data_IF_382612454131
#
_entry.id   IF_382612454131
#
_cell.length_a   1.000
_cell.length_b   1.000
_cell.length_c   1.000
_cell.angle_alpha   90.00
_cell.angle_beta   90.00
_cell.angle_gamma   90.00
#
_symmetry.space_group_name_H-M   'P 1'
#
loop_
_entity.id
_entity.type
_entity.pdbx_description
1 polymer ?
#
# COMPACT_ATOMS: atom_id res chain seq x y z
N UNK A 1 -16.12 0.68 4.67
CA UNK A 1 -15.82 1.44 3.84
C UNK A 1 -14.05 1.39 3.34
N UNK A 2 -13.55 1.66 4.32
CA UNK A 2 -12.22 1.30 4.13
C UNK A 2 -11.56 0.39 3.66
N UNK A 3 -12.09 -0.55 3.94
CA UNK A 3 -11.72 -2.13 3.47
C UNK A 3 -11.85 -2.38 1.60
N UNK A 4 -13.09 -1.78 1.09
CA UNK A 4 -14.05 -1.95 0.05
C UNK A 4 -12.52 -0.80 -0.94
N UNK A 5 -11.94 0.31 -0.90
CA UNK A 5 -11.03 0.74 -1.12
C UNK A 5 -9.67 0.58 -0.75
N UNK A 6 -9.54 -0.21 0.33
CA UNK A 6 -8.39 -1.22 -0.12
C UNK A 6 -8.52 -2.12 -1.16
N UNK A 7 -9.22 -2.22 -1.15
CA UNK A 7 -9.60 -4.03 -2.52
C UNK A 7 -9.47 -3.46 -3.40
N UNK A 8 -9.87 -1.71 -3.95
CA UNK A 8 -10.24 -1.76 -5.05
C UNK A 8 -8.77 -0.61 -5.59
N UNK A 9 -7.80 -0.10 -4.40
CA UNK A 9 -7.02 0.10 -4.56
C UNK A 9 -5.68 -1.26 -4.73
N UNK A 10 -5.50 -2.07 -4.32
CA UNK A 10 -4.94 -2.79 -4.04
C UNK A 10 -4.68 -3.83 -6.12
N UNK A 11 -6.25 -3.88 -6.04
CA UNK A 11 -6.37 -4.46 -7.48
C UNK A 11 -6.26 -3.65 -8.81
N UNK A 12 -5.96 -2.30 -8.82
CA UNK A 12 -5.12 -1.28 -9.41
C UNK A 12 -3.23 -1.27 -9.16
N UNK A 13 -3.19 -1.43 -8.33
CA UNK A 13 -1.92 -1.25 -7.94
C UNK A 13 -0.99 -2.22 -8.58
N UNK A 14 -1.31 -3.24 -8.55
CA UNK A 14 -0.60 -4.61 -9.08
C UNK A 14 -0.22 -4.42 -10.90
N UNK A 15 -1.51 -3.81 -11.44
CA UNK A 15 -0.92 -3.39 -13.11
C UNK A 15 -0.16 -2.23 -13.04
N UNK A 16 -0.57 -1.24 -12.14
CA UNK A 16 0.55 -0.16 -11.91
C UNK A 16 1.67 -0.62 -11.58
N UNK A 17 2.02 -1.59 -11.06
CA UNK A 17 3.80 -1.77 -10.04
C UNK A 17 3.74 -2.50 -11.37
N UNK A 18 3.14 -3.31 -12.76
CA UNK A 18 3.83 -4.02 -13.43
C UNK A 18 4.31 -3.19 -14.72
N UNK A 19 3.22 -2.26 -14.97
CA UNK A 19 3.88 -1.07 -15.99
C UNK A 19 4.87 -0.49 -15.70
N UNK A 20 4.94 0.01 -14.45
CA UNK A 20 5.95 0.70 -14.18
C UNK A 20 6.99 0.15 -13.90
N UNK A 21 7.30 -0.62 -13.71
CA UNK A 21 8.34 -1.96 -13.43
C UNK A 21 8.92 -2.17 -14.99
N UNK A 22 7.81 -2.47 -15.95
CA UNK A 22 8.64 -2.58 -17.09
C UNK A 22 9.01 -1.87 -17.61
N UNK A 23 8.58 -0.59 -17.23
CA UNK A 23 9.19 0.75 -18.03
C UNK A 23 10.35 0.76 -17.75
N UNK A 24 10.60 0.62 -16.12
CA UNK A 24 11.93 1.18 -15.71
C UNK A 24 13.23 0.07 -15.96
N UNK A 25 12.78 -1.16 -16.30
CA UNK A 25 13.70 -2.29 -16.35
C UNK A 25 14.68 -1.80 -17.28
N UNK A 26 14.09 -1.69 -18.84
CA UNK A 26 15.02 -1.09 -19.70
C UNK A 26 16.26 -0.12 -19.59
N UNK A 27 15.36 0.86 -18.94
CA UNK A 27 16.41 1.92 -18.63
C UNK A 27 17.49 1.64 -17.42
N UNK A 28 17.05 0.85 -16.71
CA UNK A 28 18.41 0.67 -15.69
C UNK A 28 19.24 -0.04 -15.88
N UNK A 29 19.06 -1.49 -17.75
CA UNK A 29 19.79 -1.74 -18.12
C UNK A 29 20.91 -1.30 -18.87
N UNK A 30 20.09 0.32 -19.61
CA UNK A 30 20.96 1.30 -20.35
C UNK A 30 21.81 1.97 -19.06
N UNK A 31 21.45 1.88 -18.40
CA UNK A 31 21.74 3.25 -16.96
C UNK A 31 23.41 2.26 -16.53
N UNK A 32 23.25 0.99 -15.89
CA UNK A 32 24.47 -0.08 -15.82
C UNK A 32 25.37 -0.09 -17.14
N UNK A 33 24.80 -0.26 -17.95
CA UNK A 33 26.01 -0.45 -19.13
C UNK A 33 26.25 0.65 -19.78
N UNK A 34 25.69 1.68 -19.16
CA UNK A 34 26.02 3.56 -19.41
C UNK A 34 27.96 3.74 -19.46
N UNK A 35 28.77 4.17 -20.51
CA UNK A 35 29.73 4.90 -19.95
C UNK A 35 29.98 6.20 -19.78
N UNK A 36 28.78 7.01 -19.66
CA UNK A 36 28.68 8.82 -19.85
C UNK A 36 28.08 8.97 -18.36
N UNK A 37 28.33 7.80 -17.21
CA UNK A 37 27.81 8.46 -15.56
C UNK A 37 27.25 8.86 -15.41
N UNK A 38 26.50 8.68 -14.69
CA UNK A 38 25.27 8.71 -13.49
C UNK A 38 24.08 10.32 -13.61
N UNK A 39 25.10 10.92 -14.27
CA UNK A 39 24.51 12.19 -13.63
C UNK A 39 23.43 13.41 -15.28
N UNK A 40 23.48 12.43 -16.66
CA UNK A 40 22.58 12.88 -17.52
C UNK A 40 21.34 12.91 -16.64
N UNK A 41 20.27 13.92 -18.06
CA UNK A 41 19.26 14.13 -17.47
C UNK A 41 18.03 12.78 -17.91
N UNK A 42 18.72 11.64 -18.41
CA UNK A 42 17.66 10.42 -18.56
C UNK A 42 18.01 9.47 -17.53
N UNK A 43 19.38 9.36 -17.25
CA UNK A 43 19.72 8.70 -16.14
C UNK A 43 19.19 9.35 -14.74
N UNK A 44 19.11 10.10 -14.63
CA UNK A 44 18.34 11.43 -13.53
C UNK A 44 17.29 10.42 -13.46
N UNK A 45 16.02 11.03 -14.57
CA UNK A 45 14.95 10.68 -14.66
C UNK A 45 14.42 8.93 -14.05
N UNK A 46 15.51 8.16 -15.03
CA UNK A 46 15.28 6.82 -14.49
C UNK A 46 15.84 6.77 -12.95
N UNK A 47 16.84 7.12 -12.19
CA UNK A 47 16.35 7.04 -10.70
C UNK A 47 15.62 7.49 -9.85
N UNK A 48 15.61 8.79 -10.14
CA UNK A 48 13.75 9.93 -9.40
C UNK A 48 12.49 8.50 -9.82
N UNK A 49 12.74 7.99 -11.07
CA UNK A 49 11.40 6.72 -11.12
C UNK A 49 11.83 5.58 -10.41
N UNK A 50 12.93 4.81 -10.24
CA UNK A 50 13.15 3.65 -9.59
C UNK A 50 13.04 3.87 -7.70
N UNK A 51 13.64 5.68 -7.56
CA UNK A 51 13.31 5.93 -6.05
C UNK A 51 11.64 6.07 -6.02
N UNK A 52 11.27 6.67 -6.50
CA UNK A 52 9.21 6.78 -6.57
C UNK A 52 8.86 5.33 -6.25
N UNK A 53 9.41 3.88 -7.08
CA UNK A 53 8.19 3.13 -7.45
C UNK A 53 9.28 2.06 -5.89
N UNK A 54 10.09 1.63 -5.50
CA UNK A 54 10.39 1.78 -4.33
C UNK A 54 10.78 2.45 -3.31
N UNK A 55 9.86 3.74 -3.34
CA UNK A 55 9.23 4.33 -2.14
C UNK A 55 7.66 3.60 -1.99
N UNK A 56 6.90 3.83 -2.89
CA UNK A 56 5.43 3.12 -3.09
C UNK A 56 5.74 1.73 -2.55
N UNK A 57 6.32 0.97 -3.24
CA UNK A 57 6.25 -0.69 -2.76
C UNK A 57 6.42 -0.44 -1.20
N UNK A 58 7.74 0.35 -0.41
CA UNK A 58 7.75 0.71 0.77
C UNK A 58 7.28 1.67 1.38
N UNK A 59 5.96 1.74 0.92
CA UNK A 59 4.79 2.71 1.80
C UNK A 59 3.68 1.74 1.63
N UNK A 60 3.68 0.67 0.66
CA UNK A 60 2.63 -0.01 0.62
C UNK A 60 2.61 -1.52 1.85
N UNK A 61 4.21 -1.77 1.81
CA UNK A 61 4.60 -2.74 2.95
C UNK A 61 4.83 -2.38 4.09
N UNK A 62 4.95 -1.30 4.78
CA UNK A 62 5.76 -0.97 5.98
C UNK A 62 4.81 -0.61 7.09
N UNK A 63 3.69 0.85 6.45
CA UNK A 63 2.95 1.22 7.13
C UNK A 63 1.86 0.36 7.88
N UNK A 64 1.89 0.06 9.50
CA UNK A 64 0.75 -0.73 10.21
C UNK A 64 -0.88 -0.30 9.90
N UNK A 65 -0.94 1.42 9.22
CA UNK A 65 -2.09 2.11 9.43
C UNK A 65 -2.81 1.62 7.71
N UNK A 66 -1.82 1.45 7.29
CA UNK A 66 -2.93 1.04 5.76
C UNK A 66 -3.69 -0.58 5.87
N UNK A 67 -4.88 -0.17 5.41
CA UNK A 67 -5.56 -2.20 5.11
C UNK A 67 -4.77 -2.84 4.39
N UNK A 68 -4.58 -4.27 5.43
CA UNK A 68 -3.92 -5.05 4.59
C UNK A 68 -4.46 -5.78 3.00
N UNK A 69 -5.50 -5.88 2.99
CA UNK A 69 -6.16 -5.81 1.34
C UNK A 69 -5.08 -4.93 0.20
N UNK A 70 -4.76 -3.85 0.87
CA UNK A 70 -4.21 -3.20 -0.61
C UNK A 70 -2.74 -3.79 -1.23
N UNK A 71 -1.88 -4.17 -0.01
CA UNK A 71 -0.55 -5.05 -0.59
C UNK A 71 -1.18 -6.39 -0.80
N UNK A 72 -2.02 -7.40 -0.10
CA UNK A 72 -2.46 -8.42 -0.64
C UNK A 72 -3.65 -8.38 -1.78
N UNK A 73 -4.09 -7.41 -2.17
CA UNK A 73 -4.74 -7.73 -3.50
C UNK A 73 -3.83 -7.09 -4.88
N UNK A 74 -2.96 -6.27 -4.46
CA UNK A 74 -1.66 -6.00 -5.47
C UNK A 74 -0.89 -7.50 -5.74
N UNK A 75 -0.63 -8.26 -4.84
CA UNK A 75 -0.06 -9.88 -4.54
C UNK A 75 -0.63 -10.73 -5.56
N UNK A 76 -2.10 -10.56 -4.87
CA UNK A 76 -2.84 -11.64 -5.69
C UNK A 76 -2.60 -11.17 -7.48
N UNK A 77 -2.55 -10.20 -7.59
CA UNK A 77 -2.27 -9.72 -9.24
C UNK A 77 -1.01 -10.20 -9.99
N UNK A 78 -0.59 -9.61 -8.75
CA UNK A 78 0.82 -10.00 -9.57
C UNK A 78 1.33 -11.56 -9.61
N UNK A 79 0.43 -12.35 -8.63
CA UNK A 79 0.84 -13.38 -8.49
C UNK A 79 -0.36 -14.00 -9.91
N UNK A 80 -1.24 -14.04 -10.39
CA UNK A 80 -2.07 -13.97 -11.20
C UNK A 80 -1.31 -13.69 -12.74
N UNK A 81 -0.61 -12.59 -13.23
CA UNK A 81 0.31 -12.38 -14.18
C UNK A 81 1.05 -13.71 -13.82
N UNK A 82 1.80 -13.65 -12.93
CA UNK A 82 3.28 -14.53 -13.09
C UNK A 82 2.72 -16.20 -13.52
N UNK A 83 1.27 -16.69 -13.25
CA UNK A 83 0.63 -17.68 -13.26
C UNK A 83 0.09 -17.80 -14.71
N UNK A 84 -0.41 -16.54 -15.53
CA UNK A 84 -0.82 -16.31 -16.63
C UNK A 84 0.48 -16.82 -17.33
N UNK A 85 1.22 -16.02 -17.14
CA UNK A 85 3.14 -16.01 -18.34
C UNK A 85 3.34 -17.69 -18.11
N UNK A 86 3.38 -18.40 -16.63
CA UNK A 86 3.71 -19.75 -16.78
C UNK A 86 2.86 -20.51 -17.46
N UNK A 87 1.23 -19.90 -17.71
CA UNK A 87 0.53 -21.30 -18.35
C UNK A 87 0.27 -20.88 -19.87
N UNK A 88 0.66 -19.17 -20.31
CA UNK A 88 0.78 -18.90 -21.68
C UNK A 88 1.77 -18.03 -21.91
N UNK A 89 2.82 -18.30 -22.40
CA UNK A 89 3.75 -17.51 -22.53
C UNK A 89 3.77 -15.86 -23.15
N UNK A 90 2.84 -15.96 -24.00
CA UNK A 90 2.61 -15.09 -25.24
C UNK A 90 1.41 -14.46 -24.43
N UNK A 91 0.64 -14.55 -23.07
CA UNK A 91 -0.03 -13.48 -22.28
C UNK A 91 0.44 -12.02 -21.74
N UNK A 92 1.17 -12.07 -22.26
CA UNK A 92 1.87 -10.58 -21.48
C UNK A 92 1.69 -9.71 -23.43
N UNK A 93 1.75 -10.06 -24.18
CA UNK A 93 1.47 -9.45 -25.87
C UNK A 93 0.10 -9.38 -25.80
N UNK A 94 -0.66 -10.14 -25.26
CA UNK A 94 -2.27 -10.02 -25.66
C UNK A 94 -2.70 -9.12 -24.56
N UNK A 95 -2.71 -8.49 -23.54
CA UNK A 95 -2.65 -7.55 -22.20
C UNK A 95 -1.86 -6.02 -22.61
N UNK A 96 -1.25 -6.44 -23.11
CA UNK A 96 -0.29 -4.98 -22.98
C UNK A 96 -0.60 -4.52 -24.43
N UNK A 97 -1.27 -5.55 -25.53
CA UNK A 97 -1.63 -5.20 -26.84
C UNK A 97 -1.99 -3.68 -26.71
N UNK A 98 -1.93 -2.82 -27.79
CA UNK A 98 -2.20 -1.60 -28.13
C UNK A 98 -3.97 -1.08 -27.66
N UNK A 99 -4.10 -0.37 -26.46
CA UNK A 99 -5.37 0.15 -26.55
C UNK A 99 -6.02 0.78 -27.34
N UNK A 100 -6.72 0.18 -28.38
CA UNK A 100 -7.90 1.31 -28.96
C UNK A 100 -9.04 1.85 -28.74
N UNK A 101 -8.63 3.34 -28.10
CA UNK A 101 -9.88 4.22 -27.50
C UNK A 101 -10.91 4.65 -28.12
N UNK A 102 -11.56 4.93 -28.35
CA UNK A 102 -12.32 5.25 -29.33
C UNK A 102 -12.34 6.78 -28.98
N UNK A 103 -11.98 7.65 -29.92
CA UNK A 103 -11.78 9.49 -29.88
C UNK A 103 -10.15 10.17 -29.04
N UNK A 104 -9.56 8.74 -29.05
CA UNK A 104 -8.13 9.03 -28.37
C UNK A 104 -7.36 8.36 -28.76
N UNK A 105 -7.09 7.40 -29.86
CA UNK A 105 -6.40 6.58 -30.92
C UNK A 105 -6.17 5.59 -30.14
N UNK A 106 -5.20 5.15 -30.69
CA UNK A 106 -4.00 3.80 -30.00
C UNK A 106 -3.60 4.54 -29.34
N UNK A 107 -3.41 3.80 -28.22
CA UNK A 107 -2.30 4.03 -26.86
C UNK A 107 -2.31 2.69 -26.63
N UNK A 108 -0.53 3.12 -26.91
CA UNK A 108 0.43 2.10 -26.20
C UNK A 108 0.99 1.72 -25.05
N UNK A 109 0.89 1.04 -24.42
CA UNK A 109 1.41 0.72 -22.71
C UNK A 109 2.64 0.94 -23.10
N UNK A 110 3.17 1.70 -22.09
CA UNK A 110 4.84 1.82 -22.09
C UNK A 110 5.48 0.80 -21.31
N UNK A 111 6.79 -0.22 -21.68
CA UNK A 111 7.32 -1.18 -20.99
C UNK A 111 6.86 -2.42 -21.02
N UNK A 112 5.84 -3.02 -21.97
CA UNK A 112 5.74 -4.57 -22.23
C UNK A 112 6.91 -5.12 -22.12
N UNK A 113 7.62 -4.76 -22.87
CA UNK A 113 9.37 -5.58 -22.87
C UNK A 113 9.60 -5.59 -21.76
N UNK A 114 9.78 -4.94 -20.91
CA UNK A 114 10.35 -4.96 -19.45
C UNK A 114 9.20 -5.55 -18.62
N UNK A 115 8.17 -5.50 -19.05
CA UNK A 115 7.37 -6.74 -18.10
C UNK A 115 7.73 -8.03 -18.29
N UNK A 116 7.65 -8.51 -19.84
CA UNK A 116 8.27 -9.13 -20.29
C UNK A 116 9.07 -10.05 -19.34
N UNK A 117 10.76 -9.44 -20.01
CA UNK A 117 11.62 -9.70 -19.74
C UNK A 117 11.73 -9.72 -17.61
N UNK A 118 10.57 -9.12 -16.69
CA UNK A 118 10.66 -9.63 -15.57
C UNK A 118 9.97 -10.47 -15.09
N UNK A 119 8.84 -10.74 -15.57
CA UNK A 119 8.45 -12.23 -15.78
C UNK A 119 9.11 -13.46 -16.55
N UNK A 120 9.89 -13.30 -17.43
CA UNK A 120 10.70 -14.57 -17.80
C UNK A 120 12.41 -14.90 -16.63
N UNK A 121 12.70 -13.60 -15.76
CA UNK A 121 13.33 -13.63 -14.79
C UNK A 121 13.34 -14.63 -13.28
N UNK A 122 11.66 -14.40 -13.71
CA UNK A 122 10.99 -14.74 -12.52
C UNK A 122 10.74 -13.70 -11.21
N UNK A 123 11.05 -12.29 -11.53
CA UNK A 123 11.00 -11.60 -10.22
C UNK A 123 10.05 -11.00 -10.04
N UNK A 124 9.14 -11.02 -10.76
CA UNK A 124 7.77 -10.73 -10.13
C UNK A 124 6.70 -11.44 -8.88
N UNK A 125 7.28 -12.90 -8.95
CA UNK A 125 6.77 -14.18 -8.01
C UNK A 125 7.48 -13.36 -6.66
N UNK A 126 8.80 -13.18 -6.40
CA UNK A 126 9.23 -12.70 -5.00
C UNK A 126 8.56 -11.03 -4.41
N UNK A 127 8.36 -10.50 -5.37
CA UNK A 127 7.60 -9.16 -5.22
C UNK A 127 6.12 -9.71 -4.81
N UNK A 128 5.24 -10.61 -5.85
CA UNK A 128 3.92 -11.08 -5.54
C UNK A 128 3.93 -11.37 -3.88
N UNK A 129 4.99 -12.18 -3.68
CA UNK A 129 4.83 -13.20 -2.19
C UNK A 129 5.50 -11.95 -1.26
N UNK A 130 6.12 -10.77 -1.15
CA UNK A 130 6.24 -9.97 -0.73
C UNK A 130 5.23 -9.29 -0.26
N UNK A 131 4.40 -8.62 -1.01
CA UNK A 131 3.14 -8.07 -0.95
C UNK A 131 1.99 -8.92 0.05
N UNK A 132 1.83 -10.52 -0.30
CA UNK A 132 1.35 -11.41 0.31
C UNK A 132 1.13 -11.10 2.28
N UNK A 133 2.62 -10.82 2.32
CA UNK A 133 3.37 -11.49 3.65
C UNK A 133 2.47 -10.24 4.96
N UNK A 134 1.96 -9.08 4.73
CA UNK A 134 1.47 -8.27 5.45
C UNK A 134 -0.44 -9.24 6.04
N UNK A 135 -0.95 -9.68 4.60
CA UNK A 135 -2.15 -10.46 5.44
C UNK A 135 -2.67 -11.29 6.17
N UNK A 136 -0.93 -11.70 6.65
CA UNK A 136 -0.90 -12.57 7.98
C UNK A 136 -0.76 -12.34 9.10
N UNK A 137 -0.14 -11.01 9.11
CA UNK A 137 0.11 -10.41 10.48
C UNK A 137 -1.47 -10.14 10.95
N UNK A 138 -2.19 -10.49 11.95
CA UNK A 138 -3.27 -10.34 12.88
C UNK A 138 -3.00 -8.79 13.50
N UNK A 139 -1.97 -8.31 13.74
CA UNK A 139 -2.06 -6.65 14.48
C UNK A 139 -2.52 -5.63 12.96
N UNK A 140 -2.68 -6.11 11.97
CA UNK A 140 -2.99 -5.10 10.30
C UNK A 140 -4.73 -5.16 10.28
N UNK A 141 -4.96 -6.36 10.76
CA UNK A 141 -6.58 -6.10 11.08
C UNK A 141 -7.31 -5.81 11.96
N UNK A 142 -6.74 -5.47 13.30
CA UNK A 142 -7.42 -4.93 15.01
C UNK A 142 -6.69 -3.33 14.35
N UNK A 143 -7.92 -2.70 13.81
CA UNK A 143 -8.11 -1.08 13.91
C UNK A 143 -7.58 -0.69 14.85
N UNK A 144 -6.45 -0.15 15.19
CA UNK A 144 -6.20 0.56 16.46
C UNK A 144 -6.88 1.54 16.80
N UNK A 145 -8.12 1.62 17.42
CA UNK A 145 -9.08 2.07 18.08
C UNK A 145 -8.23 3.14 19.45
N UNK A 146 -7.96 4.04 19.30
CA UNK A 146 -7.34 4.61 20.43
C UNK A 146 -8.45 4.22 21.83
N UNK A 147 -7.87 3.74 22.62
CA UNK A 147 -8.56 3.89 23.82
C UNK A 147 -8.09 5.04 24.30
N UNK A 148 -8.74 6.12 24.35
CA UNK A 148 -8.42 7.45 24.78
C UNK A 148 -8.92 8.84 24.21
N UNK A 149 -10.08 8.90 24.58
CA UNK A 149 -11.34 10.34 24.83
C UNK A 149 -12.33 9.86 25.00
N UNK A 150 -13.15 8.72 25.63
CA UNK A 150 -14.08 8.32 26.20
C UNK A 150 -13.76 7.69 27.38
N UNK A 151 -12.18 7.02 27.78
CA UNK A 151 -12.04 6.79 29.21
C UNK A 151 -11.17 7.54 30.23
N UNK A 152 -11.05 9.42 29.33
CA UNK A 152 -11.24 10.02 30.75
C UNK A 152 -12.28 10.64 31.00
N UNK A 153 -13.31 10.43 30.48
CA UNK A 153 -14.61 11.26 31.32
C UNK A 153 -15.01 9.76 31.42
N UNK A 154 -15.30 8.51 31.81
CA UNK A 154 -16.01 7.56 32.24
C UNK A 154 -15.34 7.45 34.17
N UNK A 155 -14.19 7.81 34.40
CA UNK A 155 -13.93 7.70 35.81
C UNK A 155 -14.13 9.26 36.44
N UNK A 156 -13.99 10.27 36.43
CA UNK A 156 -14.60 11.90 36.88
C UNK A 156 -16.08 11.31 37.31
N UNK A 157 -16.52 11.27 36.94
CA UNK A 157 -18.19 11.29 37.26
C UNK A 157 -18.37 10.99 38.56
N UNK A 158 -18.50 9.76 38.90
CA UNK A 158 -18.80 9.03 39.63
C UNK A 158 -18.06 8.99 41.20
N UNK A 159 -16.76 9.61 40.91
CA UNK A 159 -16.00 10.03 42.09
C UNK A 159 -16.21 11.31 42.94
N UNK A 160 -16.20 12.17 42.01
CA UNK A 160 -16.30 13.43 42.25
C UNK A 160 -17.45 14.13 43.11
N UNK A 161 -18.43 13.67 42.48
CA UNK A 161 -20.20 13.82 43.00
C UNK A 161 -20.17 13.43 44.70
N UNK A 162 -19.83 11.97 44.37
CA UNK A 162 -19.78 11.24 45.89
C UNK A 162 -18.95 11.98 46.80
N UNK A 163 -17.88 12.32 46.66
CA UNK A 163 -17.22 13.55 47.56
C UNK A 163 -17.84 14.75 48.21
N UNK A 164 -18.54 15.55 47.01
CA UNK A 164 -19.98 16.68 47.58
C UNK A 164 -20.93 16.44 48.04
N UNK A 165 -20.97 15.13 48.80
CA UNK A 165 -22.40 14.76 49.47
C UNK A 165 -21.58 14.72 50.69
N UNK A 166 -20.79 14.37 51.17
CA UNK A 166 -20.15 13.62 52.55
C UNK A 166 -19.57 14.93 52.91
N UNK A 167 -19.24 15.92 52.78
CA UNK A 167 -19.12 17.52 53.04
C UNK A 167 -20.61 18.08 53.43
N UNK A 168 -21.33 17.77 53.41
CA UNK A 168 -22.85 18.47 54.04
C UNK A 168 -23.76 18.27 54.98
N UNK A 169 -22.90 16.80 55.91
CA UNK A 169 -23.83 16.44 57.00
C UNK A 169 -23.43 16.61 58.10
N UNK A 170 -22.11 17.41 58.67
CA UNK A 170 -21.65 17.43 59.82
C UNK A 170 -21.76 18.80 60.02
N UNK A 171 -22.99 20.14 60.18
CA UNK A 171 -23.08 20.61 60.62
C UNK A 171 -23.87 20.82 62.48
N UNK A 172 -22.82 20.98 63.38
CA UNK A 172 -23.37 21.11 64.75
C UNK A 172 -23.96 22.05 64.41
N UNK A 173 -25.56 21.31 64.61
CA UNK A 173 -26.93 22.33 65.07
C UNK A 173 -26.69 22.95 66.93
N UNK A 174 -25.83 24.31 67.16
CA UNK A 174 -25.61 24.66 68.35
C UNK A 174 -27.08 25.29 68.75
N UNK A 175 -27.89 24.47 69.73
CA UNK A 175 -28.81 25.09 70.51
C UNK A 175 -28.24 26.06 71.35
N UNK A 176 -29.12 27.51 71.33
CA UNK A 176 -28.54 28.30 72.71
C UNK A 176 -29.81 27.86 73.59
N UNK A 177 -29.14 28.11 74.49
CA UNK A 177 -30.13 27.93 75.89
C UNK A 177 -30.82 29.27 76.64
#
# INVERSE_FOLDING_TARGET
>A
MRHFFGFVFGLLLGPVLLVAGGWVTPRVGALVNSTRGFFGPSEFLTLAALMVLALVVALVLVPPKLTPLIPGMAGVVLTGATVAHVLQPKWADQVFAPLTVPGLGVVQLPGEEGVRALLEAGLVLPLAVAFLIPLFFPSRWRSYRPRGAHAAEADEDDEGFAALLDDRDDEPISRPV
#
